data_IF_851395694622
#
_entry.id   IF_851395694622
#
_cell.length_a   1.000
_cell.length_b   1.000
_cell.length_c   1.000
_cell.angle_alpha   90.00
_cell.angle_beta   90.00
_cell.angle_gamma   90.00
#
_symmetry.space_group_name_H-M   'P 1'
#
loop_
_entity.id
_entity.type
_entity.pdbx_description
1 polymer ?
#
# COMPACT_ATOMS: atom_id res chain seq x y z
N UNK A 1 -5.16 -14.32 -10.72
CA UNK A 1 -4.73 -13.92 -9.39
C UNK A 1 -5.06 -12.34 -8.86
N UNK A 2 -4.89 -11.30 -9.55
CA UNK A 2 -4.78 -10.09 -9.18
C UNK A 2 -6.24 -9.86 -8.81
N UNK A 3 -7.65 -10.26 -9.54
CA UNK A 3 -8.93 -10.30 -8.68
C UNK A 3 -9.13 -11.05 -7.67
N UNK A 4 -8.62 -11.85 -7.34
CA UNK A 4 -8.76 -12.92 -5.91
C UNK A 4 -8.11 -12.31 -4.43
N UNK A 5 -7.56 -10.92 -4.60
CA UNK A 5 -6.94 -9.99 -3.89
C UNK A 5 -7.42 -8.85 -3.81
N UNK A 6 -7.88 -8.61 -4.57
CA UNK A 6 -9.17 -7.38 -4.99
C UNK A 6 -10.47 -7.83 -4.11
N UNK A 7 -10.87 -9.15 -4.66
CA UNK A 7 -11.90 -9.79 -3.56
C UNK A 7 -12.22 -10.53 -2.67
N UNK A 8 -10.75 -10.03 -1.74
CA UNK A 8 -10.34 -10.69 -0.45
C UNK A 8 -10.77 -12.00 -0.39
N UNK A 9 -10.10 -13.33 -1.09
CA UNK A 9 -10.21 -14.29 -1.61
C UNK A 9 -9.11 -14.66 -1.08
N UNK A 10 -7.89 -14.14 -1.07
CA UNK A 10 -6.58 -14.61 -1.37
C UNK A 10 -6.06 -15.12 -0.32
N UNK A 11 -5.63 -16.31 0.02
CA UNK A 11 -5.74 -17.17 1.03
C UNK A 11 -4.22 -17.25 1.13
N UNK A 12 -3.49 -17.04 2.20
CA UNK A 12 -2.02 -17.35 2.49
C UNK A 12 -1.62 -18.58 3.37
N UNK A 13 -0.64 -19.54 3.33
CA UNK A 13 -0.58 -20.36 4.12
C UNK A 13 0.91 -20.28 4.46
N UNK A 14 2.09 -20.12 4.96
CA UNK A 14 3.33 -19.54 5.27
C UNK A 14 4.20 -20.77 6.43
N UNK A 15 4.99 -21.37 5.10
CA UNK A 15 5.55 -22.06 6.88
C UNK A 15 7.11 -21.63 6.76
N UNK A 16 7.77 -21.39 8.00
CA UNK A 16 9.01 -21.33 8.24
C UNK A 16 9.63 -21.93 8.65
N UNK A 17 11.41 -22.23 8.36
CA UNK A 17 11.99 -23.21 8.66
C UNK A 17 12.86 -22.50 9.64
N UNK A 18 12.61 -21.34 9.74
CA UNK A 18 13.76 -20.45 10.40
C UNK A 18 12.92 -20.39 11.95
N UNK A 19 11.61 -20.33 12.41
CA UNK A 19 10.39 -20.85 12.97
C UNK A 19 9.57 -21.57 13.05
N UNK A 20 10.28 -23.10 13.26
CA UNK A 20 9.74 -24.44 13.17
C UNK A 20 8.34 -24.41 13.56
N UNK A 21 7.96 -24.14 14.48
CA UNK A 21 6.57 -24.16 15.19
C UNK A 21 5.15 -22.81 14.26
N UNK A 22 5.77 -22.02 14.00
CA UNK A 22 5.38 -21.10 13.64
C UNK A 22 4.39 -21.19 11.87
N UNK A 23 3.16 -21.34 12.03
CA UNK A 23 2.06 -21.58 10.88
C UNK A 23 1.66 -19.67 10.94
N UNK A 24 1.97 -19.21 9.73
CA UNK A 24 0.53 -17.87 9.05
C UNK A 24 -0.03 -18.80 8.48
N UNK A 25 -1.41 -18.23 8.32
CA UNK A 25 -2.57 -18.43 8.21
C UNK A 25 -3.51 -17.41 8.09
N UNK A 26 -4.00 -17.49 6.67
CA UNK A 26 -4.91 -16.54 7.03
C UNK A 26 -5.64 -15.51 5.65
N UNK A 27 -6.68 -15.21 5.15
CA UNK A 27 -7.13 -13.84 4.03
C UNK A 27 -6.40 -12.52 4.23
N UNK A 28 -5.42 -12.44 2.60
CA UNK A 28 -5.21 -11.00 2.88
C UNK A 28 -6.42 -9.96 3.03
N UNK A 29 -6.60 -8.89 3.73
CA UNK A 29 -7.38 -7.70 3.74
C UNK A 29 -6.66 -6.61 2.51
N UNK A 30 -7.77 -6.11 2.13
CA UNK A 30 -7.00 -4.44 1.52
C UNK A 30 -7.40 -3.91 2.65
N UNK A 31 -6.30 -3.24 3.24
CA UNK A 31 -6.17 -1.82 4.14
C UNK A 31 -5.73 -0.66 3.17
N UNK A 32 -6.52 0.48 3.37
CA UNK A 32 -6.63 1.25 2.33
C UNK A 32 -5.21 1.97 3.08
N UNK A 33 -4.26 3.03 2.41
CA UNK A 33 -3.38 3.21 3.07
C UNK A 33 -3.72 4.94 3.42
N UNK A 34 -3.49 5.04 5.18
CA UNK A 34 -4.21 6.22 5.27
C UNK A 34 -2.75 7.19 5.34
N UNK A 35 -2.48 7.85 4.07
CA UNK A 35 -2.16 9.04 3.54
C UNK A 35 -1.73 9.34 2.38
N UNK A 36 -2.08 8.36 1.35
CA UNK A 36 -0.82 8.70 -0.01
C UNK A 36 -1.93 9.68 -0.66
N UNK A 37 -2.87 9.39 -0.23
CA UNK A 37 -3.95 10.90 -1.25
C UNK A 37 -3.12 12.24 -0.16
N UNK A 38 -3.14 12.57 0.93
CA UNK A 38 -2.24 13.41 1.55
C UNK A 38 -1.18 13.82 0.75
N UNK A 39 -0.22 12.50 0.82
CA UNK A 39 1.13 12.55 0.37
C UNK A 39 1.10 13.24 -1.22
N UNK A 40 0.29 12.69 -2.41
CA UNK A 40 -0.06 12.99 -3.33
C UNK A 40 -0.27 14.50 -3.17
N UNK A 41 -1.65 15.13 -2.67
CA UNK A 41 -1.78 15.82 -2.71
C UNK A 41 -1.18 17.80 -2.22
N UNK A 42 -0.15 16.48 -1.43
CA UNK A 42 1.08 17.90 -0.92
C UNK A 42 2.25 18.30 -1.93
N UNK A 43 2.66 16.69 -2.71
CA UNK A 43 3.55 17.15 -3.65
C UNK A 43 2.93 17.80 -4.65
N UNK A 44 2.01 17.44 -5.07
CA UNK A 44 1.03 18.40 -6.37
C UNK A 44 1.33 20.13 -5.93
N UNK A 45 0.76 19.97 -4.84
CA UNK A 45 0.42 21.30 -3.95
C UNK A 45 1.87 22.38 -4.18
N UNK A 46 3.12 21.30 -3.62
CA UNK A 46 4.56 21.88 -3.73
C UNK A 46 5.17 21.97 -5.55
N UNK A 47 4.93 21.00 -6.18
CA UNK A 47 5.09 21.76 -7.40
C UNK A 47 4.74 22.52 -8.31
N UNK A 48 3.41 23.05 -7.90
CA UNK A 48 2.60 24.38 -8.26
C UNK A 48 3.01 25.58 -8.08
N UNK A 49 3.28 25.24 -6.62
CA UNK A 49 4.23 26.70 -5.88
C UNK A 49 5.12 27.15 -6.43
N UNK A 50 6.09 25.93 -6.59
CA UNK A 50 7.84 26.08 -7.08
C UNK A 50 7.73 26.62 -8.52
N UNK A 51 6.42 26.51 -9.20
CA UNK A 51 6.38 26.44 -11.09
C UNK A 51 6.07 28.42 -10.97
N UNK A 52 5.55 28.62 -10.32
CA UNK A 52 4.75 30.34 -9.38
C UNK A 52 6.00 31.33 -9.48
N UNK A 53 6.83 30.63 -8.98
CA UNK A 53 8.16 31.63 -8.16
C UNK A 53 9.13 31.42 -9.37
N UNK A 54 8.94 30.82 -10.72
CA UNK A 54 9.85 30.91 -11.60
C UNK A 54 9.36 31.86 -13.07
N UNK A 55 8.20 31.94 -12.74
CA UNK A 55 7.67 33.38 -13.78
C UNK A 55 7.96 34.27 -13.52
N UNK A 56 8.31 35.11 -11.99
CA UNK A 56 8.62 36.71 -11.82
C UNK A 56 10.11 36.60 -11.96
#
# INVERSE_FOLDING_TARGET
MFAALQEGRAYLNIHSSAFAGGEIRGFLVFVPEPGAALLVGAGLAGLLARGRSRTS
#
